data_IF_861044977037
#
_entry.id   IF_861044977037
#
_cell.length_a   1.000
_cell.length_b   1.000
_cell.length_c   1.000
_cell.angle_alpha   90.00
_cell.angle_beta   90.00
_cell.angle_gamma   90.00
#
_symmetry.space_group_name_H-M   'P 1'
#
loop_
_entity.id
_entity.type
_entity.pdbx_description
1 polymer ?
#
# COMPACT_ATOMS: atom_id res chain seq x y z
N UNK A 1 -21.91 -17.10 -5.53
CA UNK A 1 -21.04 -16.19 -6.75
C UNK A 1 -19.97 -16.67 -5.68
N UNK A 2 -18.57 -16.68 -6.56
CA UNK A 2 -17.58 -16.83 -6.48
C UNK A 2 -17.10 -16.03 -5.96
N UNK A 3 -16.42 -15.27 -4.95
CA UNK A 3 -15.33 -14.25 -4.33
C UNK A 3 -14.11 -14.64 -5.54
N UNK A 4 -14.27 -14.30 -6.28
CA UNK A 4 -12.99 -13.81 -6.90
C UNK A 4 -11.80 -12.87 -6.46
N UNK A 5 -11.17 -12.99 -5.56
CA UNK A 5 -10.18 -12.33 -4.62
C UNK A 5 -9.29 -11.51 -6.10
N UNK A 6 -9.28 -10.37 -6.44
CA UNK A 6 -9.29 -9.50 -7.32
C UNK A 6 -7.79 -9.91 -7.50
N UNK A 7 -6.51 -10.16 -7.82
CA UNK A 7 -5.30 -9.66 -7.51
C UNK A 7 -4.71 -8.92 -7.85
N UNK A 8 -5.77 -7.53 -8.05
CA UNK A 8 -4.68 -6.15 -8.12
C UNK A 8 -5.53 -5.61 -6.71
N UNK A 9 -6.31 -6.15 -6.33
CA UNK A 9 -6.94 -5.56 -4.63
C UNK A 9 -5.72 -6.26 -3.44
N UNK A 10 -5.09 -7.49 -4.15
CA UNK A 10 -4.39 -8.22 -3.55
C UNK A 10 -2.95 -7.68 -2.97
N UNK A 11 -2.32 -6.94 -4.08
CA UNK A 11 -1.36 -5.86 -4.57
C UNK A 11 -1.48 -4.48 -3.93
N UNK A 12 -2.40 -4.25 -4.28
CA UNK A 12 -2.68 -2.88 -3.24
C UNK A 12 -2.74 -2.52 -1.84
N UNK A 13 -3.25 -3.64 -1.54
CA UNK A 13 -3.15 -4.18 0.01
C UNK A 13 -1.63 -4.19 0.51
N UNK A 14 -0.87 -5.38 -0.01
CA UNK A 14 0.48 -5.50 -0.11
C UNK A 14 1.16 -4.12 0.00
N UNK A 15 0.79 -3.55 -0.72
CA UNK A 15 1.81 -1.76 -0.74
C UNK A 15 1.06 -1.17 0.24
N UNK A 16 -0.04 -0.63 0.83
CA UNK A 16 -0.80 -0.31 2.02
C UNK A 16 0.19 -0.53 2.88
N UNK A 17 0.43 -1.95 3.65
CA UNK A 17 1.13 -2.24 4.69
C UNK A 17 2.18 -1.97 4.35
N UNK A 18 3.70 -2.26 3.48
CA UNK A 18 4.52 -1.40 3.61
C UNK A 18 4.40 -0.17 4.26
N UNK A 19 3.83 0.93 3.60
CA UNK A 19 3.49 1.94 4.25
C UNK A 19 2.99 1.96 6.09
N UNK A 20 1.96 1.34 5.89
CA UNK A 20 1.06 1.30 7.69
C UNK A 20 2.69 1.01 8.01
N UNK A 21 3.06 -0.08 8.05
CA UNK A 21 4.54 0.02 9.25
C UNK A 21 5.50 0.31 9.14
N UNK A 22 5.43 1.03 7.85
CA UNK A 22 7.03 1.80 7.75
C UNK A 22 6.57 2.83 9.25
N UNK A 23 5.05 4.02 8.95
CA UNK A 23 4.69 5.17 9.48
C UNK A 23 4.47 4.07 11.01
N UNK A 24 4.03 3.30 11.76
CA UNK A 24 3.47 2.92 12.69
C UNK A 24 4.86 2.82 13.50
N UNK A 25 6.23 2.19 12.90
CA UNK A 25 7.31 2.56 13.65
C UNK A 25 8.39 3.52 13.57
N UNK A 26 7.14 4.64 13.31
CA UNK A 26 7.84 6.16 12.94
C UNK A 26 8.92 6.28 12.25
N UNK A 27 9.03 5.73 11.15
CA UNK A 27 9.60 6.12 10.11
C UNK A 27 9.51 7.06 9.67
N UNK A 28 10.05 8.22 8.78
CA UNK A 28 9.32 9.74 8.45
C UNK A 28 9.74 9.33 6.77
N UNK A 29 11.09 8.06 6.42
CA UNK A 29 11.61 8.25 4.82
C UNK A 29 11.35 6.54 4.82
N UNK A 30 10.81 6.36 3.61
CA UNK A 30 11.01 5.14 3.13
C UNK A 30 12.06 4.99 1.70
N UNK A 31 12.53 3.59 1.75
CA UNK A 31 13.63 3.35 0.65
C UNK A 31 12.84 2.04 -0.44
N UNK A 32 12.49 2.61 -1.47
CA UNK A 32 11.43 0.99 -1.94
C UNK A 32 12.27 0.48 -3.59
N UNK A 33 11.69 -0.53 -3.42
CA UNK A 33 12.30 -0.91 -5.36
C UNK A 33 11.05 -1.02 -6.35
N UNK A 34 11.33 -1.54 -7.41
CA UNK A 34 10.31 -1.86 -8.50
C UNK A 34 9.19 -3.53 -7.85
N UNK A 35 8.53 -3.11 -7.04
CA UNK A 35 8.02 -4.34 -6.00
C UNK A 35 7.68 -5.60 -6.92
N UNK A 36 8.08 -6.61 -7.22
CA UNK A 36 7.23 -7.97 -8.02
C UNK A 36 7.52 -7.57 -9.56
N UNK A 37 8.38 -6.78 -9.78
CA UNK A 37 8.26 -6.02 -11.50
C UNK A 37 9.36 -7.23 -12.32
N UNK A 38 10.48 -8.16 -11.48
CA UNK A 38 11.77 -9.04 -12.14
C UNK A 38 10.74 -10.68 -11.94
N UNK A 39 11.37 -11.38 -11.05
CA UNK A 39 10.85 -12.76 -11.40
C UNK A 39 9.36 -13.25 -11.50
N UNK A 40 8.50 -12.17 -10.62
CA UNK A 40 6.86 -12.12 -10.61
C UNK A 40 6.40 -11.67 -11.63
N UNK A 41 7.14 -10.81 -12.77
CA UNK A 41 6.66 -9.98 -13.82
C UNK A 41 5.43 -9.88 -13.87
N UNK A 42 5.48 -8.70 -12.65
CA UNK A 42 4.29 -7.77 -12.58
C UNK A 42 4.65 -6.74 -13.76
N UNK A 43 4.13 -5.82 -14.69
CA UNK A 43 3.83 -5.11 -15.47
C UNK A 43 4.88 -3.71 -14.34
N UNK A 44 5.72 -3.14 -14.67
CA UNK A 44 6.38 -2.10 -13.83
C UNK A 44 5.20 -1.05 -14.17
N UNK A 45 4.84 -0.26 -15.11
CA UNK A 45 3.70 0.76 -14.98
C UNK A 45 2.61 0.48 -14.26
N UNK A 46 2.36 -0.73 -14.13
CA UNK A 46 1.02 -0.65 -13.46
C UNK A 46 1.28 -0.51 -11.63
N UNK A 47 2.70 -1.52 -11.31
CA UNK A 47 2.84 -1.43 -10.29
C UNK A 47 3.41 0.03 -9.94
N UNK A 48 3.72 1.09 -10.57
CA UNK A 48 4.12 2.66 -10.48
C UNK A 48 2.97 3.54 -9.75
N UNK A 49 1.72 3.05 -10.98
CA UNK A 49 0.41 3.45 -10.95
C UNK A 49 -0.10 3.14 -9.45
N UNK A 50 -0.08 2.09 -8.96
CA UNK A 50 -0.58 1.27 -7.19
C UNK A 50 0.46 2.15 -6.35
N UNK A 51 1.89 2.53 -6.26
CA UNK A 51 2.56 2.85 -5.38
C UNK A 51 1.84 4.58 -5.53
N UNK A 52 1.76 4.98 -6.69
CA UNK A 52 1.01 6.08 -7.12
C UNK A 52 -0.11 6.37 -5.68
N UNK A 53 -1.38 5.84 -6.14
CA UNK A 53 -2.45 5.60 -5.81
C UNK A 53 -2.13 5.65 -4.10
N UNK A 54 -1.30 4.47 -3.30
CA UNK A 54 -0.48 4.60 -2.33
C UNK A 54 0.01 5.66 -1.27
N UNK A 55 0.62 6.45 -2.18
CA UNK A 55 1.47 7.67 -1.72
C UNK A 55 0.28 8.65 -1.48
N UNK A 56 -0.30 9.06 -2.43
CA UNK A 56 -1.64 10.07 -1.98
C UNK A 56 -2.32 9.52 -0.79
N UNK A 57 -3.00 8.15 -0.42
CA UNK A 57 -3.52 7.56 0.58
C UNK A 57 -2.43 7.77 1.87
N UNK A 58 -1.45 8.78 1.69
CA UNK A 58 -0.46 7.93 2.86
C UNK A 58 0.41 9.73 2.84
N UNK A 59 -0.58 10.63 1.73
CA UNK A 59 0.11 12.35 1.78
C UNK A 59 0.15 12.40 3.15
N UNK A 60 1.73 13.44 3.56
CA UNK A 60 2.21 13.75 4.90
C UNK A 60 2.64 13.00 5.77
N UNK A 61 2.95 11.62 5.35
CA UNK A 61 3.31 10.66 6.22
C UNK A 61 4.76 10.44 6.50
N UNK A 62 5.11 10.49 5.24
CA UNK A 62 6.66 10.55 4.89
C UNK A 62 7.05 11.81 4.12
N UNK A 63 8.35 12.07 4.63
CA UNK A 63 8.96 13.49 4.13
C UNK A 63 9.68 13.12 2.66
N UNK A 64 9.67 12.27 2.42
CA UNK A 64 10.40 11.33 1.56
C UNK A 64 10.34 9.71 1.07
N UNK A 65 10.36 9.69 -0.34
CA UNK A 65 9.89 8.04 -0.46
C UNK A 65 11.00 8.10 -1.97
N UNK A 66 11.82 7.00 -1.65
CA UNK A 66 13.05 6.56 -2.84
C UNK A 66 12.61 5.23 -3.32
N UNK A 67 12.65 5.38 -4.52
CA UNK A 67 12.39 3.93 -5.61
C UNK A 67 14.38 3.70 -6.10
N UNK A 68 14.69 3.09 -5.08
CA UNK A 68 16.04 2.01 -5.54
C UNK A 68 16.24 1.20 -6.82
N UNK A 69 15.90 1.43 -8.20
CA UNK A 69 15.77 0.61 -8.93
C UNK A 69 17.05 0.21 -9.70
N UNK A 70 16.86 -1.06 -9.82
CA UNK A 70 18.12 -1.69 -10.97
C UNK A 70 17.79 -2.46 -11.86
N UNK A 71 17.86 -2.28 -13.28
CA UNK A 71 17.37 -2.57 -14.45
C UNK A 71 18.76 -3.94 -14.38
N UNK A 72 18.32 -4.72 -13.98
CA UNK A 72 19.57 -6.01 -14.33
C UNK A 72 19.21 -7.53 -15.32
N UNK A 73 19.15 -8.30 -15.51
CA UNK A 73 19.08 -9.45 -16.42
C UNK A 73 17.49 -9.71 -16.32
N UNK A 74 16.51 -9.30 -15.53
CA UNK A 74 15.21 -9.50 -15.52
C UNK A 74 14.41 -8.38 -16.45
N UNK A 75 15.40 -7.48 -17.13
CA UNK A 75 14.89 -6.40 -17.54
C UNK A 75 14.70 -6.23 -19.15
N UNK A 76 13.84 -5.42 -19.81
CA UNK A 76 14.24 -5.38 -21.52
C UNK A 76 13.17 -6.42 -22.26
N UNK A 77 12.65 -7.43 -20.80
CA UNK A 77 12.00 -8.62 -22.15
C UNK A 77 10.36 -7.82 -22.13
N UNK A 78 9.66 -8.96 -22.86
CA UNK A 78 8.16 -8.82 -23.16
C UNK A 78 7.42 -7.92 -22.33
N UNK A 79 7.74 -8.00 -21.19
CA UNK A 79 6.60 -7.53 -20.26
C UNK A 79 7.79 -6.27 -19.53
N UNK A 80 8.63 -6.09 -19.58
CA UNK A 80 9.41 -4.73 -19.03
C UNK A 80 9.63 -4.03 -20.39
N UNK A 81 9.60 -3.99 -22.01
CA UNK A 81 10.91 -3.51 -22.71
C UNK A 81 11.82 -2.80 -22.77
N UNK A 82 11.25 -1.68 -21.47
CA UNK A 82 11.80 -0.61 -21.25
C UNK A 82 12.42 -0.21 -19.94
N UNK A 83 12.74 -1.43 -19.51
CA UNK A 83 13.16 -1.83 -18.14
C UNK A 83 12.06 -1.51 -17.06
N UNK A 84 12.53 -1.50 -15.49
CA UNK A 84 11.97 -1.32 -14.80
C UNK A 84 11.84 0.14 -14.16
N UNK A 85 13.19 0.73 -14.52
CA UNK A 85 13.84 2.03 -13.76
C UNK A 85 12.70 3.20 -14.79
N UNK A 86 12.33 3.09 -16.03
CA UNK A 86 11.99 4.12 -16.59
C UNK A 86 10.55 4.38 -16.28
N UNK A 87 9.46 3.45 -16.43
CA UNK A 87 7.70 3.59 -15.81
C UNK A 87 7.64 4.26 -14.41
N UNK A 88 8.69 3.43 -13.65
CA UNK A 88 8.77 4.71 -12.11
C UNK A 88 8.93 5.68 -12.21
N UNK A 89 10.03 6.07 -12.80
CA UNK A 89 11.07 7.48 -13.27
C UNK A 89 9.63 8.23 -13.81
N UNK A 90 8.95 7.79 -15.15
CA UNK A 90 7.94 9.00 -15.34
C UNK A 90 6.59 8.98 -14.69
N UNK A 91 6.42 7.91 -13.79
CA UNK A 91 5.18 8.11 -12.79
C UNK A 91 5.39 8.64 -11.72
N UNK A 92 6.76 8.78 -10.97
CA UNK A 92 6.63 8.84 -9.52
C UNK A 92 7.95 9.86 -9.24
N UNK A 93 8.49 10.31 -10.66
CA UNK A 93 9.59 11.23 -9.67
C UNK A 93 9.63 12.48 -9.89
N UNK A 94 9.87 13.44 -8.80
CA UNK A 94 9.02 15.04 -8.39
C UNK A 94 7.81 14.57 -8.38
N UNK A 95 7.27 13.78 -7.89
CA UNK A 95 5.79 13.79 -7.29
C UNK A 95 5.83 14.38 -5.58
N UNK A 96 4.67 15.53 -5.72
CA UNK A 96 5.05 16.07 -4.43
C UNK A 96 3.48 16.07 -3.97
N UNK A 97 3.10 15.32 -2.95
CA UNK A 97 1.86 15.52 -2.09
C UNK A 97 1.85 16.42 -1.21
N UNK A 98 0.68 16.66 -0.94
CA UNK A 98 0.26 17.25 0.20
C UNK A 98 -0.71 16.94 1.13
N UNK A 99 -0.54 16.84 2.06
CA UNK A 99 -2.04 16.07 3.17
C UNK A 99 -2.87 17.03 2.72
N UNK A 100 -4.58 16.29 2.72
CA UNK A 100 -5.51 17.08 2.43
C UNK A 100 -5.69 18.51 3.49
N UNK A 101 -6.06 19.62 2.62
CA UNK A 101 -6.38 20.44 3.45
C UNK A 101 -8.17 20.59 4.25
N UNK A 102 -8.89 19.66 3.91
CA UNK A 102 -10.07 19.65 4.44
C UNK A 102 -10.11 17.67 4.60
N UNK A 103 -10.51 17.70 5.40
CA UNK A 103 -10.60 15.98 6.10
C UNK A 103 -11.90 16.00 6.10
N UNK A 104 -12.74 15.44 5.14
CA UNK A 104 -14.14 14.93 4.97
C UNK A 104 -14.61 14.56 5.99
N UNK A 105 -15.50 14.78 7.35
CA UNK A 105 -16.25 13.90 8.40
C UNK A 105 -17.12 12.54 7.55
N UNK A 106 -16.36 11.51 8.29
CA UNK A 106 -16.79 9.90 7.29
C UNK A 106 -16.00 9.63 6.22
N UNK A 107 -14.98 10.24 5.91
CA UNK A 107 -14.73 10.09 4.71
C UNK A 107 -13.14 9.02 5.35
N UNK A 108 -13.69 8.01 4.01
CA UNK A 108 -12.09 6.60 4.36
C UNK A 108 -11.07 8.08 3.18
N UNK A 109 -9.74 8.05 4.08
CA UNK A 109 -8.70 8.41 3.29
C UNK A 109 -7.48 6.81 3.74
N UNK A 110 -7.22 6.50 2.86
CA UNK A 110 -6.72 5.02 2.69
C UNK A 110 -7.27 3.82 4.20
N UNK A 111 -6.77 2.84 3.84
CA UNK A 111 -7.53 1.56 4.89
C UNK A 111 -7.28 1.91 6.73
N UNK A 112 -5.86 2.56 6.88
CA UNK A 112 -5.07 2.48 8.09
C UNK A 112 -5.67 4.29 8.71
N UNK A 113 -6.30 5.15 8.52
CA UNK A 113 -5.97 6.55 8.98
C UNK A 113 -6.97 6.61 9.72
N UNK A 114 -6.83 6.24 11.24
CA UNK A 114 -7.82 6.58 12.32
C UNK A 114 -7.37 8.13 12.42
N UNK A 115 -8.83 8.58 12.44
CA UNK A 115 -8.88 9.91 12.38
C UNK A 115 -9.80 10.54 13.83
N UNK A 116 -9.26 11.14 14.71
CA UNK A 116 -9.78 11.20 16.19
C UNK A 116 -9.98 12.92 15.98
N UNK A 117 -11.39 13.02 16.17
CA UNK A 117 -12.05 14.88 16.40
C UNK A 117 -11.47 15.26 17.78
N UNK A 118 -10.27 16.34 18.16
CA UNK A 118 -9.80 16.88 18.87
C UNK A 118 -11.15 17.57 19.49
N UNK A 119 -11.00 17.86 20.86
CA UNK A 119 -11.95 18.66 21.45
C UNK A 119 -12.70 20.41 20.76
N UNK A 120 -11.06 21.08 19.79
CA UNK A 120 -11.54 22.31 19.02
C UNK A 120 -12.03 21.90 18.02
N UNK A 121 -12.45 20.66 17.55
CA UNK A 121 -13.40 19.97 16.17
C UNK A 121 -12.49 19.73 15.31
N UNK A 122 -11.09 19.69 15.17
CA UNK A 122 -10.17 19.67 14.29
C UNK A 122 -9.66 18.04 13.87
N UNK A 123 -9.78 17.69 12.59
CA UNK A 123 -9.26 15.99 12.89
C UNK A 123 -8.00 15.76 13.37
N UNK A 124 -7.68 15.07 14.21
CA UNK A 124 -6.17 14.73 14.26
C UNK A 124 -5.71 13.53 13.98
N UNK A 125 -4.65 13.35 13.39
CA UNK A 125 -4.30 11.73 13.39
C UNK A 125 -4.08 10.75 14.34
N UNK A 126 -4.75 10.28 14.95
CA UNK A 126 -4.53 9.30 16.39
C UNK A 126 -3.14 8.32 16.25
N UNK A 127 -3.26 7.56 15.09
CA UNK A 127 -2.99 6.32 15.21
C UNK A 127 -2.96 5.62 13.97
N UNK A 128 -2.39 4.78 13.24
CA UNK A 128 -2.03 3.79 12.15
C UNK A 128 -2.86 2.53 12.42
N UNK A 129 -4.07 2.06 12.05
CA UNK A 129 -4.35 0.33 12.53
C UNK A 129 -3.84 -0.50 11.31
N UNK A 130 -2.55 -0.85 12.32
CA UNK A 130 -2.52 -2.40 11.30
C UNK A 130 -3.12 -3.03 11.49
N UNK A 131 -3.50 -3.69 12.46
CA UNK A 131 -4.45 -4.92 12.17
C UNK A 131 -6.10 -4.19 12.99
N UNK A 132 -6.81 -4.28 12.31
CA UNK A 132 -8.55 -4.19 12.19
C UNK A 132 -8.81 -5.09 13.06
N UNK A 133 -8.45 -6.21 13.14
CA UNK A 133 -8.96 -7.60 13.76
C UNK A 133 -7.92 -8.28 14.08
N UNK A 134 -8.01 -9.03 15.15
CA UNK A 134 -6.62 -10.34 15.43
C UNK A 134 -6.62 -11.02 14.33
N UNK A 135 -4.75 -11.20 14.03
CA UNK A 135 -4.60 -12.14 12.88
C UNK A 135 -5.11 -13.88 13.47
N UNK A 136 -5.53 -14.34 12.49
CA UNK A 136 -5.56 -15.68 12.31
C UNK A 136 -4.24 -16.64 12.64
N UNK A 137 -4.77 -17.38 14.19
CA UNK A 137 -3.70 -18.22 14.79
C UNK A 137 -2.92 -19.08 13.05
N UNK A 138 -3.48 -19.48 12.43
CA UNK A 138 -3.61 -19.89 10.91
C UNK A 138 -3.22 -19.36 9.79
N UNK A 139 -3.19 -18.11 9.41
CA UNK A 139 -2.33 -17.29 8.99
C UNK A 139 -3.15 -17.24 7.40
N UNK A 140 -1.77 -18.05 6.53
CA UNK A 140 -1.97 -17.44 4.94
C UNK A 140 -2.63 -19.30 4.92
N UNK A 141 -2.09 -20.14 5.89
CA UNK A 141 -2.45 -21.52 5.98
C UNK A 141 -4.04 -22.25 6.62
N UNK A 142 -4.73 -20.67 6.71
CA UNK A 142 -5.97 -20.94 7.12
C UNK A 142 -6.86 -21.90 6.28
N UNK A 143 -7.83 -23.16 7.07
CA UNK A 143 -8.44 -23.53 6.07
C UNK A 143 -9.88 -22.80 5.36
N UNK A 144 -10.37 -21.94 6.57
CA UNK A 144 -11.60 -21.43 6.78
C UNK A 144 -11.64 -19.93 5.94
N UNK A 145 -10.62 -19.34 4.81
CA UNK A 145 -10.36 -18.58 4.17
C UNK A 145 -11.87 -17.96 3.29
N UNK A 146 -12.42 -18.90 3.29
CA UNK A 146 -14.25 -18.83 2.80
C UNK A 146 -14.86 -18.59 3.61
N UNK A 147 -14.85 -19.04 5.07
CA UNK A 147 -16.25 -18.90 5.94
C UNK A 147 -16.53 -17.43 6.33
N UNK A 148 -17.15 -16.77 5.80
CA UNK A 148 -18.11 -15.15 5.91
C UNK A 148 -17.45 -14.64 7.62
N UNK A 149 -18.32 -16.00 8.51
CA UNK A 149 -17.88 -16.12 9.73
C UNK A 149 -16.92 -15.96 10.52
N UNK A 150 -16.01 -16.78 9.95
CA UNK A 150 -14.19 -16.34 10.21
C UNK A 150 -13.66 -15.53 10.01
N UNK A 151 -13.57 -15.26 8.32
CA UNK A 151 -13.13 -14.00 8.10
C UNK A 151 -13.56 -11.92 8.82
N UNK A 152 -14.53 -12.30 9.19
CA UNK A 152 -15.23 -10.84 10.12
C UNK A 152 -14.69 -11.24 11.14
N UNK A 153 -13.99 -11.90 11.93
CA UNK A 153 -13.56 -12.16 13.30
C UNK A 153 -11.90 -12.23 13.39
N UNK A 154 -11.06 -12.74 12.34
CA UNK A 154 -10.00 -13.01 12.09
C UNK A 154 -9.06 -12.35 10.69
N UNK A 155 -8.39 -11.53 10.63
CA UNK A 155 -7.33 -11.14 9.48
C UNK A 155 -6.21 -12.35 9.13
N UNK A 156 -6.39 -12.52 8.05
CA UNK A 156 -5.28 -13.08 7.14
C UNK A 156 -4.75 -12.08 6.41
N UNK A 157 -3.26 -11.32 7.20
CA UNK A 157 -2.30 -11.00 6.39
C UNK A 157 -1.58 -11.93 5.71
N UNK A 158 -0.80 -11.61 4.57
CA UNK A 158 -0.10 -12.43 3.53
C UNK A 158 1.13 -12.69 4.09
#
# INVERSE_FOLDING_TARGET
MVAYRDPELTKEKMLENIFAIGHHHKHDCLVLSAFGCGAFKNPPEHVALLFKSVIYQYAGYFKTIYFAIIDDHNTGNQINPNGNFLPFKKILNGLNVHPPTTIRVNGVSGPNRILNKTSDGKLNLSDVCILYLQPCQYGSKCHDLKNPQHNNNYLHPY
#
